data_IF_260670525466
#
_entry.id   IF_260670525466
#
_cell.length_a   1.000
_cell.length_b   1.000
_cell.length_c   1.000
_cell.angle_alpha   90.00
_cell.angle_beta   90.00
_cell.angle_gamma   90.00
#
_symmetry.space_group_name_H-M   'P 1'
#
loop_
_entity.id
_entity.type
_entity.pdbx_description
1 polymer ?
#
# COMPACT_ATOMS: atom_id res chain seq x y z
N UNK A 1 -3.84 -17.89 4.79
CA UNK A 1 -4.45 -18.68 3.95
C UNK A 1 -3.10 -19.69 3.19
N UNK A 2 -1.57 -18.52 2.99
CA UNK A 2 -0.28 -19.41 2.68
C UNK A 2 -0.81 -19.96 0.84
N UNK A 3 -1.69 -18.86 0.08
CA UNK A 3 -2.29 -19.03 -1.03
C UNK A 3 -1.27 -18.07 -1.97
N UNK A 4 -0.88 -18.68 -2.96
CA UNK A 4 -0.14 -18.02 -4.06
C UNK A 4 -0.82 -17.30 -4.86
N UNK A 5 -0.68 -15.88 -4.45
CA UNK A 5 -1.96 -15.08 -4.40
C UNK A 5 -1.24 -13.33 -4.92
N UNK A 6 -1.21 -12.99 -5.92
CA UNK A 6 -0.22 -11.53 -5.85
C UNK A 6 -1.81 -10.09 -5.74
N UNK A 7 -1.48 -9.31 -4.67
CA UNK A 7 -2.70 -8.74 -4.30
C UNK A 7 -1.43 -6.94 -4.48
N UNK A 8 -1.89 -5.97 -5.74
CA UNK A 8 -1.67 -5.08 -6.01
C UNK A 8 -2.27 -4.18 -5.21
N UNK A 9 -1.92 -2.86 -4.31
CA UNK A 9 -2.72 -1.77 -3.56
C UNK A 9 -1.92 -0.52 -4.48
N UNK A 10 -3.40 -0.08 -5.24
CA UNK A 10 -3.13 1.71 -5.82
C UNK A 10 -3.65 2.41 -4.26
N UNK A 11 -1.80 2.65 -3.40
CA UNK A 11 -2.19 3.69 -2.91
C UNK A 11 -2.46 4.98 -2.91
N UNK A 12 -3.77 5.44 -3.25
CA UNK A 12 -3.71 6.86 -3.80
C UNK A 12 -4.03 7.79 -2.37
N UNK A 13 -3.92 7.31 -1.15
CA UNK A 13 -3.41 8.01 0.15
C UNK A 13 -5.23 8.51 0.75
N UNK A 14 -6.43 8.54 -0.69
CA UNK A 14 -7.67 8.96 -0.42
C UNK A 14 -8.55 8.11 -1.07
N UNK A 15 -10.43 7.96 -0.60
CA UNK A 15 -11.08 7.72 -1.57
C UNK A 15 -11.59 8.00 -2.86
N UNK A 16 -10.85 8.01 -3.83
CA UNK A 16 -10.44 8.97 -4.97
C UNK A 16 -11.69 9.04 -5.44
N UNK A 17 -12.57 8.18 -5.83
CA UNK A 17 -13.84 7.98 -6.59
C UNK A 17 -14.92 8.59 -5.82
N UNK A 18 -14.59 8.54 -4.72
CA UNK A 18 -15.78 8.59 -4.06
C UNK A 18 -15.48 10.45 -3.64
N UNK A 19 -14.89 11.18 -4.22
CA UNK A 19 -14.79 12.54 -3.81
C UNK A 19 -13.90 12.93 -2.80
N UNK A 20 -12.84 11.88 -2.51
CA UNK A 20 -11.73 12.17 -2.02
C UNK A 20 -11.74 12.13 -0.46
N UNK A 21 -12.35 11.29 0.03
CA UNK A 21 -12.40 11.05 1.69
C UNK A 21 -11.14 10.60 2.52
N UNK A 22 -11.17 10.88 3.69
CA UNK A 22 -9.88 10.07 4.66
C UNK A 22 -9.92 8.67 4.87
N UNK A 23 -9.20 8.35 4.81
CA UNK A 23 -8.63 6.78 4.71
C UNK A 23 -7.84 6.27 5.82
N UNK A 24 -7.46 5.05 5.77
CA UNK A 24 -6.28 4.75 7.00
C UNK A 24 -5.13 5.41 6.59
N UNK A 25 -5.34 5.36 4.62
CA UNK A 25 -3.67 5.63 4.46
C UNK A 25 -3.44 6.89 4.04
N UNK A 26 -4.35 7.82 4.41
CA UNK A 26 -4.34 9.30 4.75
C UNK A 26 -3.16 9.74 5.38
N UNK A 27 -1.97 10.72 5.24
CA UNK A 27 -1.00 10.65 6.18
C UNK A 27 -1.46 11.66 7.41
N UNK A 28 -0.76 12.04 8.28
CA UNK A 28 -1.28 12.96 9.19
C UNK A 28 -1.04 14.36 8.77
N UNK A 29 -1.86 15.53 9.03
CA UNK A 29 -1.70 16.38 8.72
C UNK A 29 -2.63 16.77 7.06
N UNK A 30 -2.67 15.68 6.27
CA UNK A 30 -3.41 15.85 4.94
C UNK A 30 -5.08 16.06 4.99
N UNK A 31 -5.44 17.37 4.40
CA UNK A 31 -7.05 17.01 4.36
C UNK A 31 -8.23 16.98 3.10
N UNK A 32 -9.22 16.24 3.61
CA UNK A 32 -9.80 15.25 3.10
C UNK A 32 -11.13 15.09 3.47
N UNK A 33 -12.16 15.07 2.74
CA UNK A 33 -13.24 14.80 3.67
C UNK A 33 -13.43 14.37 5.28
N UNK A 34 -13.96 14.23 5.78
CA UNK A 34 -14.01 14.17 7.37
C UNK A 34 -12.50 14.16 7.80
N UNK A 35 -12.13 15.20 7.38
CA UNK A 35 -10.76 15.40 7.67
C UNK A 35 -10.14 17.11 7.48
N UNK A 36 -10.83 17.77 7.80
CA UNK A 36 -10.97 18.95 7.60
C UNK A 36 -9.84 19.56 8.26
N UNK A 37 -9.84 19.55 9.56
CA UNK A 37 -8.49 20.08 10.07
C UNK A 37 -7.39 19.43 9.47
N UNK A 38 -7.37 18.60 8.71
CA UNK A 38 -6.12 17.47 8.95
C UNK A 38 -6.27 16.29 9.67
N UNK A 39 -5.55 15.07 9.30
CA UNK A 39 -6.25 13.81 10.03
C UNK A 39 -5.18 13.74 10.71
N UNK A 40 -5.53 13.87 12.64
CA UNK A 40 -4.51 13.38 13.36
C UNK A 40 -3.85 12.78 13.28
N UNK A 41 -4.12 11.05 13.30
CA UNK A 41 -3.51 10.24 13.04
C UNK A 41 -2.53 9.37 12.26
N UNK A 42 -1.82 9.11 12.49
CA UNK A 42 -0.73 8.36 11.44
C UNK A 42 -1.46 7.45 10.09
N UNK A 43 -0.82 7.65 8.95
CA UNK A 43 -0.54 6.52 8.16
C UNK A 43 -0.37 5.38 8.72
N UNK A 44 -1.56 4.15 8.25
CA UNK A 44 -1.55 3.05 9.03
C UNK A 44 -0.56 1.92 8.22
N UNK A 45 0.31 1.74 8.65
CA UNK A 45 1.66 1.14 8.48
C UNK A 45 1.90 -0.57 7.68
N UNK A 46 0.84 -0.57 6.41
CA UNK A 46 0.61 -1.70 5.91
C UNK A 46 1.83 -2.95 5.79
N UNK A 47 2.37 -2.39 5.03
CA UNK A 47 3.58 -3.29 4.83
C UNK A 47 3.79 -3.91 5.65
N UNK A 48 4.71 -2.87 7.15
CA UNK A 48 4.88 -3.53 8.40
C UNK A 48 4.07 -4.76 8.97
N UNK A 49 2.87 -4.72 8.55
CA UNK A 49 1.79 -5.76 8.87
C UNK A 49 1.82 -7.20 8.27
N UNK A 50 2.29 -6.47 7.07
CA UNK A 50 2.21 -7.83 6.44
C UNK A 50 3.53 -8.53 6.52
N UNK A 51 4.57 -8.08 6.59
CA UNK A 51 6.19 -8.27 6.60
C UNK A 51 6.02 -9.47 8.78
N UNK A 52 5.09 -8.52 9.33
CA UNK A 52 5.26 -9.44 10.86
C UNK A 52 4.91 -10.72 9.87
N UNK A 53 4.06 -11.51 9.07
CA UNK A 53 3.96 -12.77 8.99
C UNK A 53 5.21 -13.45 9.28
N UNK A 54 5.73 -12.74 8.06
CA UNK A 54 7.48 -13.75 7.64
C UNK A 54 7.15 -14.47 7.04
N UNK A 55 6.13 -14.69 5.94
CA UNK A 55 5.87 -15.69 4.93
C UNK A 55 5.52 -15.21 3.48
N UNK A 56 5.11 -13.76 3.95
CA UNK A 56 4.49 -13.22 2.44
C UNK A 56 5.68 -11.90 2.04
N UNK A 57 5.66 -12.15 0.66
CA UNK A 57 6.54 -11.03 -0.36
C UNK A 57 5.89 -9.91 -0.03
N UNK A 58 6.36 -8.69 0.35
CA UNK A 58 6.25 -7.23 0.23
C UNK A 58 7.44 -6.44 -0.03
N UNK A 59 6.23 -5.42 -1.00
CA UNK A 59 7.19 -4.87 -1.93
C UNK A 59 6.60 -3.51 -1.62
N UNK A 60 7.21 -1.93 -1.17
CA UNK A 60 6.87 -1.17 -1.57
C UNK A 60 7.89 -0.13 -2.88
N UNK A 61 6.89 0.15 -4.10
CA UNK A 61 7.71 0.92 -4.95
C UNK A 61 6.34 2.27 -5.73
N UNK A 62 7.67 2.57 -6.10
CA UNK A 62 7.39 3.80 -6.65
C UNK A 62 7.37 4.36 -7.85
N UNK A 63 6.60 4.15 -9.20
CA UNK A 63 7.41 4.07 -10.77
C UNK A 63 7.58 5.14 -11.23
N UNK A 64 7.59 6.42 -10.60
CA UNK A 64 7.86 7.75 -10.80
C UNK A 64 9.47 8.09 -10.21
N UNK A 65 9.29 7.32 -8.82
CA UNK A 65 10.45 7.56 -8.29
C UNK A 65 11.82 6.27 -9.22
N UNK A 66 11.61 4.99 -9.87
CA UNK A 66 12.35 3.98 -9.93
C UNK A 66 11.29 2.86 -10.58
N UNK A 67 11.73 2.92 -11.92
CA UNK A 67 10.65 1.89 -12.86
C UNK A 67 11.47 0.81 -12.72
N UNK A 68 12.90 0.54 -12.94
CA UNK A 68 13.85 -0.68 -12.69
C UNK A 68 13.20 -1.39 -11.11
N UNK A 69 12.96 -0.65 -9.92
CA UNK A 69 12.61 -1.28 -9.18
C UNK A 69 11.07 -1.90 -9.11
N UNK A 70 10.09 -0.87 -9.83
CA UNK A 70 8.71 -1.34 -9.87
C UNK A 70 8.78 -2.92 -10.94
N UNK A 71 9.61 -2.54 -11.84
CA UNK A 71 9.58 -3.78 -12.50
C UNK A 71 9.96 -5.36 -11.91
N UNK A 72 11.21 -4.85 -10.96
CA UNK A 72 11.66 -6.12 -10.25
C UNK A 72 10.67 -6.53 -9.43
N UNK A 73 10.15 -5.86 -8.94
CA UNK A 73 9.08 -6.20 -7.39
C UNK A 73 7.97 -6.79 -8.29
N UNK A 74 7.44 -6.32 -9.43
CA UNK A 74 6.36 -7.27 -9.86
C UNK A 74 7.04 -8.95 -10.21
N UNK A 75 8.15 -8.57 -10.95
CA UNK A 75 8.24 -9.73 -11.50
C UNK A 75 8.74 -11.20 -10.09
N UNK A 76 9.64 -10.12 -8.89
CA UNK A 76 9.87 -11.23 -7.81
C UNK A 76 8.59 -11.56 -7.19
N UNK A 77 7.17 -10.60 -6.94
CA UNK A 77 6.22 -10.97 -6.30
C UNK A 77 5.40 -12.08 -7.16
N UNK A 78 5.32 -11.97 -8.42
CA UNK A 78 4.55 -13.31 -9.20
C UNK A 78 5.31 -14.82 -9.05
N UNK A 79 6.66 -14.55 -9.03
CA UNK A 79 7.66 -15.73 -8.83
C UNK A 79 7.72 -16.50 -7.48
N UNK A 80 7.16 -15.49 -6.66
CA UNK A 80 7.28 -16.03 -5.07
C UNK A 80 6.03 -17.37 -4.89
N UNK A 81 6.67 -18.18 -4.15
CA UNK A 81 5.46 -19.48 -4.03
C UNK A 81 4.98 -19.43 -3.06
N UNK A 82 4.05 -17.96 -2.93
CA UNK A 82 3.09 -17.86 -1.98
C UNK A 82 2.55 -16.25 -2.03
N UNK A 83 1.97 -16.13 -0.97
CA UNK A 83 1.47 -15.16 -0.46
C UNK A 83 2.05 -13.17 -1.14
N UNK A 84 1.30 -12.17 -1.92
CA UNK A 84 2.33 -11.07 -2.38
C UNK A 84 1.87 -9.87 -2.02
N UNK A 85 2.17 -8.92 -1.57
CA UNK A 85 1.45 -7.89 -1.29
C UNK A 85 2.56 -6.65 -1.48
#
# INVERSE_FOLDING_TARGET
SGRDINVMVFDTEVYSNTGGQSSKSTPTGAIAQFAAGGKEVKKKDMASIAMSYGYVYVAQISMGADFNQTVKAIAEAEAYPGPSL
#
